data_IF_446031887844
#
_entry.id   IF_446031887844
#
_cell.length_a   1.000
_cell.length_b   1.000
_cell.length_c   1.000
_cell.angle_alpha   90.00
_cell.angle_beta   90.00
_cell.angle_gamma   90.00
#
_symmetry.space_group_name_H-M   'P 1'
#
loop_
_entity.id
_entity.type
_entity.pdbx_description
1 polymer ?
#
# COMPACT_ATOMS: atom_id res chain seq x y z
N UNK A 1 38.05 12.44 -9.97
CA UNK A 1 36.69 12.19 -9.26
C UNK A 1 37.35 11.00 -8.53
N UNK A 2 37.62 10.54 -7.27
CA UNK A 2 38.41 9.44 -6.44
C UNK A 2 37.07 8.40 -6.73
N UNK A 3 37.29 7.35 -6.97
CA UNK A 3 36.75 6.17 -6.92
C UNK A 3 37.23 5.64 -5.59
N UNK A 4 35.99 6.04 -4.72
CA UNK A 4 36.30 5.28 -3.15
C UNK A 4 35.94 3.87 -3.58
N UNK A 5 36.36 3.09 -2.98
CA UNK A 5 36.28 1.45 -2.85
C UNK A 5 35.17 1.38 -2.01
N UNK A 6 33.93 0.31 -2.88
CA UNK A 6 32.91 -0.22 -1.85
C UNK A 6 33.43 -0.65 -0.73
N UNK A 7 32.18 -0.30 0.66
CA UNK A 7 32.52 -0.85 1.89
C UNK A 7 32.58 -2.39 1.55
N UNK A 8 33.23 -3.51 2.39
CA UNK A 8 33.36 -4.75 1.89
C UNK A 8 32.16 -5.67 2.73
N UNK A 9 31.26 -4.82 3.61
CA UNK A 9 30.58 -5.26 4.62
C UNK A 9 28.62 -5.24 3.79
N UNK A 10 28.64 -4.38 2.87
CA UNK A 10 27.85 -4.16 1.96
C UNK A 10 27.65 -5.25 1.15
N UNK A 11 27.90 -5.75 -0.07
CA UNK A 11 27.08 -6.64 -0.12
C UNK A 11 26.65 -8.03 0.26
N UNK A 12 27.37 -8.32 1.61
CA UNK A 12 26.72 -9.31 2.40
C UNK A 12 25.42 -8.72 3.29
N UNK A 13 24.98 -7.60 4.13
CA UNK A 13 24.06 -6.71 3.93
C UNK A 13 22.88 -6.59 3.01
N UNK A 14 23.42 -6.29 1.50
CA UNK A 14 22.32 -6.25 0.79
C UNK A 14 21.47 -7.46 0.61
N UNK A 15 22.52 -8.43 0.55
CA UNK A 15 22.19 -10.04 0.18
C UNK A 15 21.03 -10.19 1.52
N UNK A 16 21.32 -10.23 2.57
CA UNK A 16 20.73 -10.49 3.78
C UNK A 16 19.58 -9.86 3.83
N UNK A 17 19.10 -8.70 2.85
CA UNK A 17 17.79 -7.44 3.47
C UNK A 17 16.68 -8.35 2.37
N UNK A 18 17.84 -8.67 1.17
CA UNK A 18 16.87 -9.18 -0.38
C UNK A 18 16.63 -10.75 0.11
N UNK A 19 16.95 -11.49 0.82
CA UNK A 19 16.31 -12.63 1.60
C UNK A 19 15.24 -12.58 2.40
N UNK A 20 15.49 -11.43 3.64
CA UNK A 20 14.72 -10.75 4.46
C UNK A 20 13.28 -10.52 3.86
N UNK A 21 13.80 -9.60 2.72
CA UNK A 21 12.34 -8.92 1.96
C UNK A 21 11.51 -10.28 1.59
N UNK A 22 12.36 -11.14 0.40
CA UNK A 22 11.50 -12.01 0.17
C UNK A 22 10.69 -12.54 0.30
N UNK A 23 11.48 -13.17 1.93
CA UNK A 23 10.83 -14.19 2.93
C UNK A 23 9.80 -13.53 3.53
N UNK A 24 9.63 -12.12 3.84
CA UNK A 24 8.91 -11.05 4.10
C UNK A 24 7.20 -11.22 3.38
N UNK A 25 7.77 -11.19 2.29
CA UNK A 25 6.67 -10.98 0.75
C UNK A 25 5.83 -12.18 0.58
N UNK A 26 6.38 -13.64 0.64
CA UNK A 26 6.21 -14.85 0.79
C UNK A 26 5.46 -15.54 2.52
N UNK A 27 5.87 -14.76 3.43
CA UNK A 27 4.89 -15.06 4.48
C UNK A 27 3.28 -13.90 4.15
N UNK A 28 3.59 -13.01 3.61
CA UNK A 28 2.16 -11.98 3.69
C UNK A 28 1.67 -12.84 2.12
N UNK A 29 2.05 -13.37 1.66
CA UNK A 29 0.88 -13.97 0.63
C UNK A 29 0.48 -15.04 0.88
N UNK A 30 1.43 -16.01 1.75
CA UNK A 30 0.76 -16.92 2.75
C UNK A 30 -0.59 -16.61 3.62
N UNK A 31 0.00 -15.20 4.13
CA UNK A 31 -1.42 -15.09 5.07
C UNK A 31 -2.31 -14.42 4.36
N UNK A 32 -2.12 -14.08 3.19
CA UNK A 32 -3.72 -13.66 2.17
C UNK A 32 -4.02 -14.95 1.54
N UNK A 33 -3.15 -15.61 1.20
CA UNK A 33 -3.84 -17.20 1.12
C UNK A 33 -5.04 -17.84 2.18
N UNK A 34 -4.19 -17.82 3.24
CA UNK A 34 -5.15 -18.18 4.67
C UNK A 34 -6.16 -17.46 4.71
N UNK A 35 -6.34 -16.22 4.67
CA UNK A 35 -7.63 -15.61 4.92
C UNK A 35 -8.39 -15.67 3.31
N UNK A 36 -7.99 -16.18 1.91
CA UNK A 36 -8.68 -16.62 1.18
C UNK A 36 -9.42 -17.82 1.67
N UNK A 37 -8.55 -18.99 2.07
CA UNK A 37 -9.60 -19.96 2.52
C UNK A 37 -10.12 -20.00 4.00
N UNK A 38 -10.14 -19.03 4.64
CA UNK A 38 -10.84 -19.02 5.52
C UNK A 38 -12.34 -18.04 5.46
N UNK A 39 -12.25 -17.42 4.68
CA UNK A 39 -13.21 -16.42 3.58
C UNK A 39 -14.45 -17.83 2.50
N UNK A 40 -13.51 -18.77 1.94
CA UNK A 40 -14.54 -19.87 1.14
C UNK A 40 -14.80 -21.01 2.10
N UNK A 41 -14.70 -21.21 3.30
CA UNK A 41 -15.36 -21.89 4.17
C UNK A 41 -16.04 -20.93 4.70
N UNK A 42 -16.35 -19.94 5.36
CA UNK A 42 -17.47 -19.05 5.51
C UNK A 42 -18.44 -18.41 4.53
N UNK A 43 -18.41 -18.57 3.46
CA UNK A 43 -19.07 -18.58 2.31
C UNK A 43 -19.86 -20.07 2.33
N UNK A 44 -19.55 -21.09 2.57
CA UNK A 44 -20.20 -22.15 2.51
C UNK A 44 -21.21 -22.67 3.72
N UNK A 45 -20.74 -22.14 4.76
CA UNK A 45 -21.74 -22.12 5.91
C UNK A 45 -22.36 -21.04 6.94
N UNK A 46 -22.84 -19.94 5.88
CA UNK A 46 -23.91 -19.05 6.45
C UNK A 46 -23.42 -18.41 7.33
N UNK A 47 -22.29 -17.98 7.68
CA UNK A 47 -21.99 -17.09 8.76
C UNK A 47 -22.00 -15.86 9.05
N UNK A 48 -22.81 -14.74 9.15
CA UNK A 48 -22.94 -13.59 8.40
C UNK A 48 -21.88 -12.45 9.72
N UNK A 49 -21.63 -12.96 10.73
CA UNK A 49 -21.07 -12.43 12.07
C UNK A 49 -19.51 -12.30 11.79
N UNK A 50 -18.99 -13.68 10.72
CA UNK A 50 -17.44 -13.75 10.73
C UNK A 50 -16.48 -12.91 9.60
N UNK A 51 -17.82 -12.43 8.38
CA UNK A 51 -17.69 -11.79 7.22
C UNK A 51 -16.90 -10.20 7.18
N UNK A 52 -17.19 -9.94 8.26
CA UNK A 52 -16.83 -8.29 8.35
C UNK A 52 -15.02 -8.09 9.26
N UNK A 53 -14.98 -9.23 9.72
CA UNK A 53 -13.67 -9.43 10.27
C UNK A 53 -12.66 -9.56 9.45
N UNK A 54 -13.06 -10.99 8.87
CA UNK A 54 -12.26 -11.50 7.36
C UNK A 54 -12.25 -10.26 6.55
N UNK A 55 -13.05 -9.72 6.13
CA UNK A 55 -12.65 -8.54 5.46
C UNK A 55 -11.67 -7.42 5.95
N UNK A 56 -11.84 -7.15 7.13
CA UNK A 56 -10.98 -6.36 7.77
C UNK A 56 -9.01 -6.42 7.83
N UNK A 57 -9.59 -8.09 8.53
CA UNK A 57 -8.08 -8.78 8.28
C UNK A 57 -7.43 -8.96 6.59
N UNK A 58 -8.03 -9.44 5.71
CA UNK A 58 -7.25 -9.21 4.71
C UNK A 58 -7.23 -8.14 3.89
N UNK A 59 -8.01 -7.00 4.34
CA UNK A 59 -7.55 -5.28 3.89
C UNK A 59 -6.16 -5.08 4.47
N UNK A 60 -6.30 -5.60 5.61
CA UNK A 60 -4.74 -5.23 6.41
C UNK A 60 -3.65 -5.69 6.06
N UNK A 61 -3.60 -7.24 5.60
CA UNK A 61 -2.85 -8.30 5.33
C UNK A 61 -1.99 -7.52 3.38
N UNK A 62 -3.52 -7.16 3.19
CA UNK A 62 -3.43 -6.52 1.52
C UNK A 62 -2.49 -5.22 1.66
N UNK A 63 -2.93 -4.28 2.77
CA UNK A 63 -2.03 -3.06 2.63
C UNK A 63 -0.52 -3.48 3.40
N UNK A 64 -0.12 -4.27 4.10
CA UNK A 64 1.20 -4.20 4.90
C UNK A 64 1.61 -5.36 3.48
N UNK A 65 1.25 -6.00 2.62
CA UNK A 65 1.80 -6.87 1.50
C UNK A 65 2.71 -5.38 0.76
N UNK A 66 1.52 -4.30 0.39
CA UNK A 66 1.57 -3.66 -0.53
C UNK A 66 2.49 -2.78 0.20
N UNK A 67 2.71 -2.11 1.06
CA UNK A 67 3.84 -1.46 1.83
C UNK A 67 4.91 -2.10 1.92
N UNK A 68 5.49 -3.66 2.67
CA UNK A 68 6.79 -4.63 2.08
C UNK A 68 6.94 -4.30 0.80
N UNK A 69 6.31 -4.30 -0.48
CA UNK A 69 6.51 -4.53 -1.79
C UNK A 69 7.24 -3.07 -1.92
N UNK A 70 7.37 -1.94 -1.23
CA UNK A 70 7.81 -0.79 -2.16
C UNK A 70 8.46 -0.83 -0.88
N UNK A 71 8.91 -0.63 0.63
CA UNK A 71 9.98 -0.52 1.65
C UNK A 71 10.77 -1.72 1.58
N UNK A 72 10.29 -2.34 1.03
CA UNK A 72 11.95 -3.04 1.28
C UNK A 72 12.86 -2.82 0.33
N UNK A 73 12.40 -2.89 -0.90
CA UNK A 73 13.67 -2.61 -2.44
C UNK A 73 14.24 -0.94 -2.00
N UNK A 74 13.16 0.00 -1.59
CA UNK A 74 13.65 1.44 -1.02
C UNK A 74 14.57 1.01 0.27
N UNK A 75 14.49 0.11 0.86
CA UNK A 75 15.59 0.29 2.39
C UNK A 75 16.95 -0.55 1.69
N UNK A 76 16.87 -1.12 0.86
CA UNK A 76 18.25 -2.02 0.43
C UNK A 76 18.84 -1.03 -0.51
N UNK A 77 18.00 -0.22 -1.30
CA UNK A 77 18.61 0.93 -2.45
C UNK A 77 19.15 1.50 -1.34
N UNK A 78 18.62 2.13 0.01
CA UNK A 78 19.51 2.81 0.47
C UNK A 78 21.21 2.54 1.31
N UNK A 79 20.16 1.26 2.00
CA UNK A 79 21.93 0.63 2.13
C UNK A 79 22.87 0.32 0.84
N UNK A 80 22.83 0.43 0.05
CA UNK A 80 23.31 -0.27 -1.39
C UNK A 80 23.85 1.27 -1.66
N UNK A 81 23.65 2.71 -1.14
CA UNK A 81 23.88 3.64 -1.76
C UNK A 81 25.03 4.15 -0.52
N UNK A 82 25.07 3.59 0.69
CA UNK A 82 25.32 4.02 1.81
C UNK A 82 27.19 2.95 1.98
N UNK A 83 26.64 1.78 1.06
CA UNK A 83 28.10 0.76 0.87
C UNK A 83 28.69 1.02 -0.37
N UNK A 84 28.12 2.46 -1.35
CA UNK A 84 29.08 2.85 -2.52
C UNK A 84 28.45 2.06 -3.54
N UNK A 85 27.43 1.00 -3.36
CA UNK A 85 27.39 0.20 -4.70
C UNK A 85 26.05 0.89 -5.45
N UNK A 86 26.52 2.01 -6.21
CA UNK A 86 25.40 2.67 -7.06
C UNK A 86 24.66 2.11 -7.69
N UNK A 87 25.32 0.82 -8.54
CA UNK A 87 24.87 0.03 -9.97
C UNK A 87 23.35 -0.60 -8.86
N UNK A 88 23.41 -1.24 -7.50
CA UNK A 88 22.66 -1.67 -7.33
C UNK A 88 21.76 -0.72 -6.47
N UNK A 89 22.02 0.27 -5.93
CA UNK A 89 20.71 1.07 -5.71
C UNK A 89 19.75 1.52 -6.63
N UNK A 90 20.24 2.04 -7.85
CA UNK A 90 19.58 2.14 -8.94
C UNK A 90 18.40 1.04 -9.10
N UNK A 91 19.60 -0.39 -9.55
CA UNK A 91 18.53 -1.31 -9.68
C UNK A 91 17.29 -1.80 -8.59
N UNK A 92 17.59 -1.41 -7.21
CA UNK A 92 16.69 -1.55 -6.66
C UNK A 92 15.74 -0.13 -6.77
N UNK A 93 16.22 1.12 -6.79
CA UNK A 93 15.31 1.76 -6.81
C UNK A 93 14.09 1.45 -8.31
N UNK A 94 14.84 1.38 -9.47
CA UNK A 94 13.85 1.08 -10.32
C UNK A 94 12.80 -0.19 -9.99
N UNK A 95 13.19 -1.36 -9.20
CA UNK A 95 12.33 -2.11 -8.72
C UNK A 95 11.15 -1.53 -7.71
N UNK A 96 12.18 -0.80 -6.85
CA UNK A 96 10.79 -0.30 -5.62
C UNK A 96 9.91 0.81 -6.89
N UNK A 97 10.34 1.38 -7.63
CA UNK A 97 9.63 2.94 -8.47
C UNK A 97 8.29 1.43 -9.67
N UNK A 98 8.62 0.36 -9.90
CA UNK A 98 8.05 -0.48 -10.73
C UNK A 98 6.74 -1.07 -9.94
N UNK A 99 7.16 -1.42 -8.97
CA UNK A 99 6.43 -1.95 -8.16
C UNK A 99 5.34 -1.09 -7.32
N UNK A 100 5.81 -0.35 -7.12
CA UNK A 100 5.13 1.22 -6.44
C UNK A 100 3.85 1.48 -7.38
N UNK A 101 4.38 1.84 -8.97
CA UNK A 101 3.41 1.99 -9.59
C UNK A 101 2.47 0.89 -9.72
N UNK A 102 2.79 -0.64 -9.81
CA UNK A 102 2.07 -1.74 -9.89
C UNK A 102 1.08 -2.12 -8.72
N UNK A 103 1.46 -1.40 -7.59
CA UNK A 103 0.54 -1.46 -6.27
C UNK A 103 -0.45 -0.46 -5.89
N UNK A 104 0.03 0.79 -6.11
CA UNK A 104 -0.74 2.22 -6.08
C UNK A 104 -1.96 2.21 -6.56
N UNK A 105 -2.86 1.36 -7.38
CA UNK A 105 -4.36 1.48 -7.85
C UNK A 105 -5.30 1.00 -6.22
N UNK A 106 -4.47 -0.31 -5.78
CA UNK A 106 -4.76 -1.19 -4.73
C UNK A 106 -4.78 -0.66 -3.56
N UNK A 107 -3.41 0.23 -3.32
CA UNK A 107 -3.76 0.61 -2.26
C UNK A 107 -4.75 2.08 -2.06
N UNK A 108 -4.48 2.70 -2.93
CA UNK A 108 -5.76 3.48 -2.77
C UNK A 108 -6.97 2.99 -2.85
N UNK A 109 -7.61 1.80 -3.03
CA UNK A 109 -8.24 1.25 -3.03
C UNK A 109 -8.98 0.93 -1.55
N UNK A 110 -8.07 -0.08 -1.23
CA UNK A 110 -7.88 -0.25 0.32
C UNK A 110 -7.94 0.93 1.48
N UNK A 111 -7.01 1.86 0.70
CA UNK A 111 -7.03 3.17 1.85
C UNK A 111 -8.36 3.74 2.05
N UNK A 112 -9.37 3.72 0.66
CA UNK A 112 -10.23 4.44 0.54
C UNK A 112 -11.80 3.48 1.53
N UNK A 113 -11.70 2.34 2.13
CA UNK A 113 -12.39 1.55 2.91
C UNK A 113 -11.85 1.64 4.05
N UNK A 114 -10.72 1.84 4.24
CA UNK A 114 -10.13 1.94 5.82
C UNK A 114 -10.34 3.49 6.50
N UNK A 115 -10.10 4.48 5.61
CA UNK A 115 -10.67 6.23 5.78
C UNK A 115 -11.42 6.47 5.19
N UNK A 116 -12.46 6.43 6.41
CA UNK A 116 -13.99 7.61 6.54
C UNK A 116 -13.98 8.52 5.70
N UNK A 117 -14.93 8.34 4.73
CA UNK A 117 -14.56 9.48 3.68
C UNK A 117 -15.28 11.08 4.78
N UNK A 118 -14.56 12.10 4.46
CA UNK A 118 -14.61 13.82 4.58
C UNK A 118 -16.24 13.60 4.85
N UNK A 119 -16.84 14.16 6.17
CA UNK A 119 -18.32 14.71 6.10
C UNK A 119 -18.64 15.29 4.97
N UNK A 120 -20.05 15.24 4.20
CA UNK A 120 -20.27 16.30 3.34
C UNK A 120 -19.97 18.20 3.77
N UNK A 121 -19.89 18.41 2.55
CA UNK A 121 -19.58 20.04 2.88
C UNK A 121 -21.12 20.70 3.31
N UNK A 122 -21.14 21.10 4.12
CA UNK A 122 -22.59 21.57 4.80
C UNK A 122 -23.38 22.61 3.76
N UNK A 123 -24.28 22.11 3.56
CA UNK A 123 -25.37 22.79 2.69
C UNK A 123 -25.26 24.13 2.46
N UNK A 124 -25.02 24.77 1.01
CA UNK A 124 -25.03 26.59 1.09
C UNK A 124 -26.05 27.10 1.84
N UNK A 125 -25.62 27.57 3.13
CA UNK A 125 -27.11 28.38 3.66
C UNK A 125 -27.68 29.42 3.33
N UNK A 126 -26.94 29.84 2.18
CA UNK A 126 -27.51 31.59 1.15
C UNK A 126 -27.84 30.67 -0.35
N UNK A 127 -29.05 30.94 -0.10
CA UNK A 127 -29.52 30.94 -2.25
C UNK A 127 -28.20 31.54 -2.60
N UNK A 128 -27.62 30.95 -3.63
CA UNK A 128 -26.59 31.05 -4.57
C UNK A 128 -27.23 31.55 -5.80
N UNK A 129 -27.55 33.05 -6.13
CA UNK A 129 -28.60 33.04 -7.02
C UNK A 129 -27.66 32.71 -8.38
N UNK A 130 -27.90 31.70 -9.31
CA UNK A 130 -27.70 31.59 -10.38
C UNK A 130 -28.34 32.57 -11.49
N UNK A 131 -27.66 33.83 -11.62
CA UNK A 131 -27.96 34.58 -13.04
C UNK A 131 -29.36 34.03 -13.92
N UNK A 132 -30.30 34.33 -13.45
CA UNK A 132 -31.59 34.13 -14.44
C UNK A 132 -32.86 34.13 -13.80
N UNK A 133 -33.15 34.53 -12.52
CA UNK A 133 -34.60 34.44 -12.53
C UNK A 133 -35.41 33.31 -11.57
N UNK A 134 -34.93 32.75 -11.28
CA UNK A 134 -35.38 31.69 -9.96
C UNK A 134 -35.39 31.77 -8.94
N UNK A 135 -36.40 32.54 -8.22
CA UNK A 135 -36.03 32.35 -6.91
C UNK A 135 -36.83 32.00 -5.69
N UNK A 136 -36.94 30.41 -6.37
CA UNK A 136 -37.87 29.60 -5.58
C UNK A 136 -36.43 28.56 -4.78
N UNK A 137 -36.10 29.08 -3.31
CA UNK A 137 -35.62 28.28 -2.79
C UNK A 137 -36.63 27.39 -1.69
N UNK A 138 -36.03 26.23 -1.43
CA UNK A 138 -36.88 25.19 -1.11
C UNK A 138 -36.88 25.65 0.55
N UNK A 139 -37.94 26.27 1.01
CA UNK A 139 -38.26 26.98 2.39
C UNK A 139 -39.13 27.57 2.70
N UNK A 140 -39.80 28.13 1.81
CA UNK A 140 -41.02 28.75 1.55
C UNK A 140 -41.59 29.71 0.33
#
# INVERSE_FOLDING_TARGET
MDRRPAAPWAPAIVALLTVAWLGGALLLIGGLFAVGIEGWAHQTSNSDGAAAALTRKGNLVMLALATEVVAGPMAIAVVAVSGLLRRTAVVYLIIALGLGILVAPFAVAVLRDVVPSPPPSPAPTRCQEYSGGDNRCPGG
#
